data_IF_355495380758
#
_entry.id   IF_355495380758
#
_cell.length_a   1.000
_cell.length_b   1.000
_cell.length_c   1.000
_cell.angle_alpha   90.00
_cell.angle_beta   90.00
_cell.angle_gamma   90.00
#
_symmetry.space_group_name_H-M   'P 1'
#
loop_
_entity.id
_entity.type
_entity.pdbx_description
1 polymer ?
#
# COMPACT_ATOMS: atom_id res chain seq x y z
N UNK A 1 50.35 -17.87 2.22
CA UNK A 1 49.08 -16.49 2.78
C UNK A 1 47.41 -17.75 2.67
N UNK A 2 47.03 -17.38 3.96
CA UNK A 2 45.68 -17.89 4.77
C UNK A 2 44.54 -17.93 3.59
N UNK A 3 43.63 -19.19 3.05
CA UNK A 3 42.71 -18.78 2.38
C UNK A 3 41.51 -18.30 2.71
N UNK A 4 40.83 -17.37 1.67
CA UNK A 4 39.84 -16.57 1.68
C UNK A 4 39.20 -17.21 2.93
N UNK A 5 38.33 -18.51 3.03
CA UNK A 5 37.66 -18.62 3.55
C UNK A 5 37.98 -19.26 5.40
N UNK A 6 39.33 -19.27 5.46
CA UNK A 6 40.39 -19.70 6.75
C UNK A 6 39.97 -18.52 7.70
N UNK A 7 40.27 -16.78 6.78
CA UNK A 7 40.02 -15.69 7.13
C UNK A 7 38.75 -15.10 7.08
N UNK A 8 37.46 -15.83 6.64
CA UNK A 8 36.59 -15.31 7.14
C UNK A 8 35.56 -16.36 8.24
N UNK A 9 36.14 -17.18 8.00
CA UNK A 9 36.00 -18.21 9.56
C UNK A 9 36.45 -17.79 10.86
N UNK A 10 37.93 -17.41 10.70
CA UNK A 10 38.72 -16.17 11.62
C UNK A 10 37.82 -15.17 12.57
N UNK A 11 37.44 -14.18 11.12
CA UNK A 11 36.80 -13.02 11.21
C UNK A 11 34.78 -13.88 11.82
N UNK A 12 34.34 -14.65 11.21
CA UNK A 12 33.19 -15.22 12.37
C UNK A 12 33.25 -15.28 13.36
N UNK A 13 34.11 -16.27 13.68
CA UNK A 13 34.84 -16.83 14.91
C UNK A 13 34.58 -15.30 16.28
N UNK A 14 36.14 -14.76 15.63
CA UNK A 14 36.03 -13.24 16.47
C UNK A 14 34.32 -12.67 16.82
N UNK A 15 33.93 -12.19 15.86
CA UNK A 15 32.69 -11.99 15.83
C UNK A 15 31.72 -12.48 16.61
N UNK A 16 31.47 -13.77 16.88
CA UNK A 16 30.76 -14.46 17.50
C UNK A 16 31.24 -14.30 19.04
N UNK A 17 32.38 -14.18 19.35
CA UNK A 17 33.35 -13.84 20.43
C UNK A 17 32.69 -12.84 21.07
N UNK A 18 32.75 -11.73 20.29
CA UNK A 18 32.69 -10.43 20.65
C UNK A 18 31.69 -10.28 21.25
N UNK A 19 30.00 -10.74 20.56
CA UNK A 19 29.37 -11.06 21.03
C UNK A 19 28.96 -12.00 21.81
N UNK A 20 29.22 -12.99 22.48
CA UNK A 20 29.29 -13.54 23.50
C UNK A 20 29.57 -12.85 24.73
N UNK A 21 30.78 -12.36 24.42
CA UNK A 21 31.27 -11.55 25.60
C UNK A 21 30.55 -10.12 25.78
N UNK A 22 29.87 -9.39 24.90
CA UNK A 22 28.31 -8.11 25.42
C UNK A 22 27.38 -8.92 25.51
N UNK A 23 27.07 -9.95 26.60
CA UNK A 23 25.71 -10.78 26.74
C UNK A 23 24.53 -10.16 26.82
N UNK A 24 24.45 -8.75 27.76
CA UNK A 24 23.58 -7.40 27.47
C UNK A 24 23.00 -7.65 25.94
N UNK A 25 23.75 -6.58 25.56
CA UNK A 25 23.81 -6.54 23.78
C UNK A 25 23.48 -7.44 23.27
N UNK A 26 23.30 -8.77 23.59
CA UNK A 26 23.29 -10.18 22.46
C UNK A 26 21.95 -10.00 22.82
N UNK A 27 21.48 -10.34 24.19
CA UNK A 27 20.32 -10.33 24.25
C UNK A 27 19.07 -9.50 24.05
N UNK A 28 19.46 -8.13 23.69
CA UNK A 28 18.42 -6.94 23.05
C UNK A 28 18.49 -7.25 21.51
N UNK A 29 19.64 -7.47 21.22
CA UNK A 29 19.48 -7.62 19.64
C UNK A 29 18.58 -8.76 19.42
N UNK A 30 18.45 -9.95 20.04
CA UNK A 30 17.95 -10.96 19.66
C UNK A 30 16.30 -11.31 20.17
N UNK A 31 16.29 -10.14 21.47
CA UNK A 31 14.69 -10.11 21.81
C UNK A 31 13.96 -9.17 20.76
N UNK A 32 14.66 -8.30 20.78
CA UNK A 32 13.55 -7.06 19.98
C UNK A 32 13.17 -8.03 18.53
N UNK A 33 13.83 -8.22 17.60
CA UNK A 33 13.18 -9.00 16.55
C UNK A 33 12.32 -10.12 16.77
N UNK A 34 12.24 -10.84 18.02
CA UNK A 34 11.84 -12.03 18.42
C UNK A 34 10.25 -11.32 18.94
N UNK A 35 10.29 -9.93 19.75
CA UNK A 35 9.07 -9.85 20.03
C UNK A 35 8.18 -8.96 19.09
N UNK A 36 9.09 -8.32 17.78
CA UNK A 36 7.99 -7.73 16.77
C UNK A 36 7.59 -9.28 15.89
N UNK A 37 7.85 -10.08 16.26
CA UNK A 37 7.44 -11.43 15.35
C UNK A 37 6.65 -12.16 15.73
N UNK A 38 6.76 -12.03 17.23
CA UNK A 38 5.36 -12.39 17.95
C UNK A 38 4.29 -11.51 18.03
N UNK A 39 4.47 -10.17 18.05
CA UNK A 39 3.65 -9.15 17.51
C UNK A 39 2.77 -9.39 16.55
N UNK A 40 3.72 -9.56 15.23
CA UNK A 40 3.27 -10.27 14.02
C UNK A 40 2.05 -11.20 14.14
N UNK A 41 2.79 -12.15 14.76
CA UNK A 41 1.83 -13.28 14.82
C UNK A 41 0.47 -13.10 15.55
N UNK A 42 0.76 -12.43 16.75
CA UNK A 42 -0.72 -11.49 17.63
C UNK A 42 -1.78 -11.36 16.57
N UNK A 43 -1.00 -10.07 16.04
CA UNK A 43 -1.73 -9.08 14.95
C UNK A 43 -2.34 -10.05 13.92
N UNK A 44 -1.85 -10.85 13.14
CA UNK A 44 -2.22 -11.81 12.51
C UNK A 44 -3.25 -12.90 12.92
N UNK A 45 -3.28 -13.54 14.13
CA UNK A 45 -4.22 -14.11 15.01
C UNK A 45 -5.82 -13.68 15.09
N UNK A 46 -5.45 -12.37 15.85
CA UNK A 46 -6.79 -11.65 15.86
C UNK A 46 -7.27 -11.15 14.91
N UNK A 47 -6.90 -10.98 13.55
CA UNK A 47 -7.21 -10.09 12.44
C UNK A 47 -7.75 -12.02 11.32
N UNK A 48 -7.86 -13.32 11.74
CA UNK A 48 -8.48 -14.03 10.99
C UNK A 48 -9.97 -13.67 10.42
N UNK A 49 -10.20 -13.18 9.46
CA UNK A 49 -11.52 -12.88 8.72
C UNK A 49 -12.02 -13.93 8.45
N UNK A 50 -13.41 -13.83 9.35
CA UNK A 50 -14.42 -15.16 9.39
C UNK A 50 -15.27 -14.63 8.04
N UNK A 51 -15.32 -15.57 6.76
CA UNK A 51 -15.60 -15.74 5.92
C UNK A 51 -17.24 -15.32 5.76
N UNK A 52 -17.83 -14.20 5.13
CA UNK A 52 -18.98 -14.60 5.33
C UNK A 52 -19.85 -15.51 4.65
N UNK A 53 -20.34 -16.67 4.92
CA UNK A 53 -20.91 -17.40 3.99
C UNK A 53 -22.06 -16.81 2.84
N UNK A 54 -21.82 -18.13 1.74
CA UNK A 54 -22.77 -17.76 0.84
C UNK A 54 -24.55 -17.53 1.54
N UNK A 55 -25.33 -16.92 1.20
CA UNK A 55 -26.59 -16.56 1.33
C UNK A 55 -27.65 -16.62 0.29
N UNK A 56 -28.72 -17.43 0.14
CA UNK A 56 -30.06 -17.42 -0.25
C UNK A 56 -31.13 -16.71 0.27
N UNK A 57 -32.32 -16.18 -0.44
CA UNK A 57 -33.26 -15.62 0.20
C UNK A 57 -34.33 -16.33 -0.10
N UNK A 58 -35.47 -16.19 1.70
CA UNK A 58 -36.44 -16.67 0.52
C UNK A 58 -37.43 -15.87 -0.37
N UNK A 59 -38.26 -16.52 -0.93
CA UNK A 59 -39.38 -15.23 -1.91
C UNK A 59 -40.32 -15.20 -1.04
N UNK A 60 -40.97 -13.97 -1.30
CA UNK A 60 -41.90 -12.94 -0.47
C UNK A 60 -42.65 -12.30 -1.12
N UNK A 61 -44.19 -12.87 -0.94
CA UNK A 61 -45.26 -12.45 -1.43
C UNK A 61 -45.30 -10.24 -1.38
N UNK A 62 -45.58 -9.74 -2.39
CA UNK A 62 -45.85 -8.86 -2.32
C UNK A 62 -46.91 -8.04 -1.71
N UNK A 63 -48.20 -8.63 -1.30
CA UNK A 63 -49.21 -8.56 -0.72
C UNK A 63 -48.60 -7.97 1.01
N UNK A 64 -47.66 -8.94 1.27
CA UNK A 64 -47.05 -8.63 2.73
C UNK A 64 -46.67 -7.18 2.94
N UNK A 65 -46.53 -6.19 1.57
CA UNK A 65 -45.51 -4.68 1.71
C UNK A 65 -46.34 -4.15 1.45
N UNK A 66 -47.77 -4.49 1.08
CA UNK A 66 -49.43 -3.60 0.85
C UNK A 66 -49.61 -2.90 2.08
N UNK A 67 -49.13 -3.22 3.14
CA UNK A 67 -49.03 -2.49 4.58
C UNK A 67 -48.65 -1.33 5.29
N UNK A 68 -47.29 -0.93 4.33
CA UNK A 68 -46.18 -0.39 4.29
C UNK A 68 -46.47 0.82 3.10
N UNK A 69 -47.42 1.96 3.75
CA UNK A 69 -48.15 3.05 3.24
C UNK A 69 -46.69 4.05 2.65
N UNK A 70 -47.20 4.54 1.43
CA UNK A 70 -47.08 5.90 0.89
C UNK A 70 -47.36 6.60 2.41
N UNK A 71 -46.36 7.32 2.82
CA UNK A 71 -46.51 8.18 3.92
C UNK A 71 -47.29 9.82 2.92
N UNK A 72 -48.44 9.90 3.87
CA UNK A 72 -49.89 10.01 3.37
C UNK A 72 -49.43 11.84 2.63
N UNK A 73 -49.29 11.61 1.75
CA UNK A 73 -48.97 13.21 0.94
C UNK A 73 -49.57 12.92 -0.45
N UNK A 74 -49.76 14.19 -1.15
CA UNK A 74 -50.03 14.11 -2.40
C UNK A 74 -49.72 13.40 -3.53
N UNK A 75 -50.37 13.30 -4.54
CA UNK A 75 -50.06 12.19 -6.00
C UNK A 75 -49.80 13.31 -6.68
N UNK A 76 -48.68 14.05 -7.41
CA UNK A 76 -49.09 14.36 -8.52
C UNK A 76 -49.36 14.51 -9.61
N UNK A 77 -50.28 14.05 -10.49
CA UNK A 77 -50.66 13.44 -11.84
C UNK A 77 -50.12 14.66 -13.40
N UNK A 78 -50.19 14.01 -14.18
CA UNK A 78 -49.98 14.39 -15.47
C UNK A 78 -49.82 13.59 -16.68
N UNK A 79 -51.16 13.89 -17.67
CA UNK A 79 -51.75 14.96 -17.87
C UNK A 79 -52.99 15.23 -17.57
N UNK A 80 -53.70 16.76 -17.51
CA UNK A 80 -54.90 16.70 -16.69
C UNK A 80 -55.94 16.13 -18.25
N UNK A 81 -56.48 14.90 -18.11
CA UNK A 81 -56.94 14.49 -19.47
C UNK A 81 -58.33 13.51 -18.50
N UNK A 82 -59.24 13.51 -18.88
CA UNK A 82 -60.50 12.82 -18.63
C UNK A 82 -60.53 11.29 -18.38
N UNK A 83 -59.83 10.82 -19.59
CA UNK A 83 -59.14 9.76 -19.12
C UNK A 83 -58.17 8.93 -17.75
N UNK A 84 -57.09 9.93 -17.86
CA UNK A 84 -56.39 10.00 -16.64
C UNK A 84 -57.29 10.00 -15.66
N UNK A 85 -58.00 11.07 -15.47
CA UNK A 85 -58.64 11.14 -14.07
C UNK A 85 -59.61 9.65 -13.78
N UNK A 86 -60.17 9.19 -14.84
CA UNK A 86 -60.82 8.14 -14.67
C UNK A 86 -59.55 6.44 -13.68
N UNK A 87 -58.34 6.38 -14.92
CA UNK A 87 -57.47 5.59 -14.31
C UNK A 87 -57.12 6.03 -12.83
N UNK A 88 -56.69 7.04 -12.71
CA UNK A 88 -56.21 7.76 -10.96
C UNK A 88 -57.67 7.10 -10.24
N UNK A 89 -58.71 7.33 -10.23
CA UNK A 89 -59.89 6.88 -9.53
C UNK A 89 -59.89 5.78 -9.35
N UNK A 90 -59.96 5.03 -10.33
CA UNK A 90 -59.91 3.31 -10.57
C UNK A 90 -58.62 2.51 -9.73
N UNK A 91 -56.81 3.34 -9.75
CA UNK A 91 -56.20 3.26 -9.23
C UNK A 91 -56.17 3.83 -7.45
N UNK A 92 -57.23 4.68 -7.12
CA UNK A 92 -57.08 5.14 -5.79
C UNK A 92 -57.98 3.97 -4.99
N UNK A 93 -59.28 3.55 -6.04
CA UNK A 93 -60.17 2.74 -5.22
C UNK A 93 -59.34 0.93 -4.90
N UNK A 94 -57.98 0.36 -5.61
CA UNK A 94 -57.65 -0.62 -5.31
C UNK A 94 -56.25 -0.50 -4.37
N UNK A 95 -56.04 1.00 -4.13
CA UNK A 95 -55.13 1.09 -2.91
C UNK A 95 -55.62 1.25 -1.58
N UNK A 96 -57.39 1.27 -1.62
CA UNK A 96 -57.91 0.92 -0.70
C UNK A 96 -57.77 2.39 0.52
N UNK A 97 -57.07 3.47 0.16
CA UNK A 97 -57.16 4.73 1.09
C UNK A 97 -56.80 5.96 0.73
N UNK A 98 -57.25 6.48 1.50
CA UNK A 98 -57.54 8.22 1.32
C UNK A 98 -56.72 8.70 1.23
N UNK A 99 -55.94 8.67 -0.61
CA UNK A 99 -55.10 9.61 -1.28
C UNK A 99 -55.63 10.45 -1.52
N UNK A 100 -54.67 11.83 -1.61
CA UNK A 100 -55.18 13.37 -2.48
C UNK A 100 -54.28 12.67 -3.37
N UNK A 101 -54.83 13.53 -4.95
CA UNK A 101 -54.28 13.55 -5.99
C UNK A 101 -54.38 15.23 -6.72
N UNK A 102 -53.79 16.16 -7.25
CA UNK A 102 -53.54 16.58 -7.83
C UNK A 102 -53.12 16.80 -9.37
N UNK A 103 -54.50 17.00 -10.55
CA UNK A 103 -53.66 16.93 -12.15
C UNK A 103 -53.19 18.22 -12.30
N UNK A 104 -52.30 18.17 -13.30
CA UNK A 104 -51.68 19.10 -14.21
C UNK A 104 -51.07 19.23 -15.57
N UNK A 105 -51.43 20.29 -16.15
CA UNK A 105 -51.31 20.07 -17.83
C UNK A 105 -50.13 19.47 -18.57
N UNK A 106 -49.06 19.90 -17.45
CA UNK A 106 -47.71 18.89 -18.17
C UNK A 106 -47.05 18.87 -16.78
N UNK A 107 -46.11 17.76 -16.98
CA UNK A 107 -45.09 16.80 -16.20
C UNK A 107 -44.17 18.23 -15.66
N UNK A 108 -43.98 19.63 -16.28
CA UNK A 108 -43.29 20.42 -16.03
C UNK A 108 -43.54 21.62 -14.85
N UNK A 109 -45.26 21.08 -15.01
CA UNK A 109 -46.12 22.04 -13.97
C UNK A 109 -45.77 21.69 -12.66
N UNK A 110 -46.33 20.41 -12.73
CA UNK A 110 -46.12 19.40 -11.57
C UNK A 110 -44.50 19.28 -10.79
N UNK A 111 -43.67 19.42 -11.72
CA UNK A 111 -42.16 19.60 -11.08
C UNK A 111 -42.05 21.09 -10.55
N UNK A 112 -42.76 21.86 -10.99
CA UNK A 112 -42.31 23.36 -10.83
C UNK A 112 -43.01 23.32 -9.16
N UNK A 113 -44.35 22.84 -8.72
CA UNK A 113 -45.33 22.98 -7.70
C UNK A 113 -44.41 22.17 -6.68
N UNK A 114 -43.74 20.79 -7.19
CA UNK A 114 -43.13 20.02 -6.43
C UNK A 114 -42.08 20.72 -5.16
N UNK A 115 -41.01 21.71 -6.13
CA UNK A 115 -39.95 22.44 -5.95
C UNK A 115 -40.43 23.34 -5.01
N UNK A 116 -41.38 23.88 -4.88
CA UNK A 116 -42.29 24.94 -3.96
C UNK A 116 -42.84 24.12 -2.43
N UNK A 117 -43.22 23.12 -2.54
CA UNK A 117 -43.86 22.29 -1.58
C UNK A 117 -43.25 21.35 -1.35
N UNK A 118 -42.21 20.29 -1.04
CA UNK A 118 -41.48 19.06 -1.11
C UNK A 118 -41.97 18.20 -0.50
N UNK A 119 -42.23 18.38 0.90
CA UNK A 119 -42.61 17.71 2.37
C UNK A 119 -43.64 16.88 2.22
N UNK A 120 -44.69 17.62 1.21
CA UNK A 120 -46.29 16.81 1.59
C UNK A 120 -46.78 15.75 0.69
N UNK A 121 -45.64 16.05 -0.23
CA UNK A 121 -45.80 15.19 -1.89
C UNK A 121 -44.87 13.49 -1.98
N UNK A 122 -45.75 12.92 -2.28
CA UNK A 122 -45.70 11.45 -1.68
C UNK A 122 -44.75 10.60 -3.19
N UNK A 123 -45.96 11.21 -4.23
CA UNK A 123 -45.14 10.96 -5.20
C UNK A 123 -45.61 11.40 -6.60
N UNK A 124 -44.89 11.61 -7.78
CA UNK A 124 -45.71 12.08 -8.79
C UNK A 124 -45.66 10.92 -10.11
N UNK A 125 -46.81 11.31 -10.63
CA UNK A 125 -47.36 9.98 -12.04
C UNK A 125 -47.14 10.66 -13.39
N UNK A 126 -46.64 10.49 -14.16
CA UNK A 126 -46.46 11.15 -15.28
C UNK A 126 -47.41 10.10 -16.53
N UNK A 127 -48.55 9.93 -16.96
CA UNK A 127 -48.84 9.23 -17.66
C UNK A 127 -48.47 9.88 -19.14
N UNK A 128 -48.55 8.83 -20.03
CA UNK A 128 -48.29 9.03 -21.70
C UNK A 128 -47.05 9.56 -21.69
N UNK A 129 -45.73 9.10 -21.39
CA UNK A 129 -44.34 9.71 -21.08
C UNK A 129 -44.04 9.16 -22.33
N UNK A 130 -43.82 8.11 -23.08
CA UNK A 130 -43.05 8.08 -24.14
C UNK A 130 -43.90 9.04 -25.59
N UNK A 131 -45.28 9.63 -25.32
CA UNK A 131 -46.42 9.74 -26.29
C UNK A 131 -46.88 8.56 -26.76
N UNK A 132 -46.81 7.46 -26.06
CA UNK A 132 -47.40 5.92 -26.20
C UNK A 132 -48.60 6.49 -24.93
N UNK A 133 -50.11 5.80 -25.11
CA UNK A 133 -51.37 6.15 -24.33
C UNK A 133 -51.31 5.24 -23.06
N UNK A 134 -50.01 3.87 -23.07
CA UNK A 134 -50.12 2.77 -22.14
C UNK A 134 -49.29 3.24 -21.30
N UNK A 135 -47.61 4.11 -21.55
CA UNK A 135 -46.62 4.01 -21.07
C UNK A 135 -46.92 5.33 -20.09
N UNK A 136 -46.11 4.98 -18.55
CA UNK A 136 -46.24 5.96 -17.50
C UNK A 136 -44.64 5.71 -17.02
N UNK A 137 -44.17 6.73 -15.94
CA UNK A 137 -43.21 6.78 -14.85
C UNK A 137 -43.81 7.55 -13.85
N UNK A 138 -43.13 6.98 -12.68
CA UNK A 138 -43.56 7.07 -11.14
C UNK A 138 -41.93 8.03 -10.56
N UNK A 139 -42.36 8.95 -10.18
CA UNK A 139 -41.10 9.95 -9.72
C UNK A 139 -41.57 9.97 -8.47
N UNK A 140 -40.06 9.49 -7.33
CA UNK A 140 -40.24 9.95 -6.00
C UNK A 140 -39.41 10.87 -5.88
N UNK A 141 -39.55 10.94 -4.49
CA UNK A 141 -38.13 12.49 -3.85
C UNK A 141 -36.92 10.74 -3.43
N UNK A 142 -35.92 11.48 -4.03
CA UNK A 142 -34.48 10.12 -4.02
C UNK A 142 -33.72 9.87 -2.76
N UNK A 143 -34.56 10.89 -1.93
CA UNK A 143 -34.03 10.42 -0.24
C UNK A 143 -35.02 8.99 -0.07
N UNK A 144 -36.11 9.18 -0.14
CA UNK A 144 -36.49 7.94 -0.12
C UNK A 144 -36.46 6.42 -0.70
N UNK A 145 -36.19 6.90 -2.43
CA UNK A 145 -36.39 6.04 -3.38
C UNK A 145 -34.81 6.26 -4.15
N UNK A 146 -34.02 5.90 -3.88
CA UNK A 146 -32.78 6.55 -4.24
C UNK A 146 -32.60 5.29 -5.98
N UNK A 147 -32.02 6.77 -6.70
CA UNK A 147 -31.74 6.29 -8.38
C UNK A 147 -31.15 4.54 -8.23
N UNK A 148 -31.37 4.12 -9.20
CA UNK A 148 -31.19 2.56 -9.60
C UNK A 148 -29.78 2.45 -9.61
N UNK A 149 -29.41 3.65 -10.45
CA UNK A 149 -27.64 3.18 -10.49
C UNK A 149 -27.15 3.96 -9.56
N UNK A 150 -27.12 4.40 -8.24
CA UNK A 150 -26.65 4.42 -6.88
C UNK A 150 -26.68 3.33 -6.56
N UNK A 151 -27.72 2.46 -6.16
CA UNK A 151 -28.03 1.15 -6.20
C UNK A 151 -27.06 -0.35 -6.42
N UNK A 152 -26.85 -0.30 -7.88
CA UNK A 152 -25.79 -1.28 -8.10
C UNK A 152 -24.75 -0.91 -8.15
N UNK A 153 -24.33 0.40 -7.92
CA UNK A 153 -22.72 1.21 -7.59
C UNK A 153 -22.64 0.34 -5.89
N UNK A 154 -23.29 -0.19 -5.02
CA UNK A 154 -23.20 -0.26 -4.06
C UNK A 154 -22.68 -1.47 -3.69
N UNK A 155 -21.72 -1.66 -2.39
CA UNK A 155 -20.84 -2.31 -1.83
C UNK A 155 -21.39 -3.55 -1.21
N UNK A 156 -20.65 -4.86 -1.99
CA UNK A 156 -20.99 -6.00 -2.17
C UNK A 156 -21.66 -6.69 -0.35
N UNK A 157 -21.55 -6.07 0.66
CA UNK A 157 -21.73 -6.22 2.34
C UNK A 157 -23.26 -5.71 2.52
N UNK A 158 -23.71 -5.21 1.76
CA UNK A 158 -24.78 -4.48 1.58
C UNK A 158 -26.40 -6.18 1.56
N UNK A 159 -27.23 -5.73 2.75
CA UNK A 159 -28.25 -6.36 2.17
C UNK A 159 -28.14 -7.79 2.70
N UNK A 160 -26.76 -8.04 3.61
CA UNK A 160 -26.35 -10.22 4.12
C UNK A 160 -26.71 -10.07 5.63
N UNK A 161 -27.35 -8.56 6.41
CA UNK A 161 -27.21 -8.71 7.87
C UNK A 161 -28.57 -9.10 8.35
N UNK A 162 -29.29 -9.39 7.45
CA UNK A 162 -30.54 -9.88 7.59
C UNK A 162 -30.91 -11.17 6.53
N UNK A 163 -30.90 -12.07 7.01
CA UNK A 163 -31.05 -13.73 6.54
C UNK A 163 -32.98 -13.72 5.51
N UNK A 164 -33.41 -12.93 5.99
CA UNK A 164 -35.20 -12.70 5.52
C UNK A 164 -35.40 -11.52 4.42
N UNK A 165 -34.08 -10.55 4.25
CA UNK A 165 -33.86 -9.90 3.25
C UNK A 165 -34.99 -9.01 3.23
N UNK A 166 -35.80 -8.16 4.15
CA UNK A 166 -36.75 -7.54 4.02
C UNK A 166 -36.23 -5.94 4.72
N UNK A 167 -35.56 -6.36 5.63
CA UNK A 167 -35.00 -5.05 6.02
C UNK A 167 -34.65 -4.22 5.37
N UNK A 168 -34.90 -2.78 5.95
CA UNK A 168 -34.58 -1.36 5.31
C UNK A 168 -33.45 -0.70 5.65
N UNK A 169 -32.94 -1.06 7.23
CA UNK A 169 -31.82 0.16 7.46
C UNK A 169 -30.24 -0.54 6.77
N UNK A 170 -29.73 -1.77 6.29
CA UNK A 170 -28.68 -2.35 5.72
C UNK A 170 -29.04 -2.67 4.37
N UNK A 171 -30.01 -2.37 3.61
CA UNK A 171 -30.69 -2.81 2.66
C UNK A 171 -31.54 -1.92 1.46
N UNK A 172 -30.79 -0.42 0.90
CA UNK A 172 -31.26 0.02 0.43
C UNK A 172 -32.73 -0.07 -0.75
N UNK A 173 -31.92 -0.96 -1.63
CA UNK A 173 -33.12 -1.76 -2.48
C UNK A 173 -34.34 -2.07 -1.82
N UNK A 174 -34.50 -2.51 -0.50
CA UNK A 174 -35.87 -2.58 0.16
C UNK A 174 -36.89 -1.43 0.73
N UNK A 175 -35.92 -0.37 -0.08
CA UNK A 175 -37.07 1.13 0.30
C UNK A 175 -37.94 1.07 -0.48
N UNK A 176 -37.91 0.40 -1.69
CA UNK A 176 -38.57 0.37 -2.72
C UNK A 176 -40.05 0.18 -2.61
N UNK A 177 -39.37 -1.19 -2.00
CA UNK A 177 -40.62 -2.37 -1.42
C UNK A 177 -41.53 -1.93 -0.09
N UNK A 178 -40.58 -0.77 0.92
CA UNK A 178 -41.23 -0.43 1.91
C UNK A 178 -42.01 1.01 1.83
N UNK A 179 -41.59 1.90 1.25
CA UNK A 179 -41.80 3.64 0.51
C UNK A 179 -42.97 3.44 -0.38
N UNK A 180 -43.33 2.24 -0.48
CA UNK A 180 -45.10 2.07 -1.62
C UNK A 180 -44.83 2.79 -3.35
N UNK A 181 -43.57 2.21 -3.70
CA UNK A 181 -42.90 2.46 -4.65
C UNK A 181 -43.72 0.93 -5.63
N UNK A 182 -43.30 0.42 -5.31
CA UNK A 182 -44.20 -1.12 -5.84
C UNK A 182 -45.62 -1.43 -5.51
N UNK A 183 -46.16 -0.65 -4.24
CA UNK A 183 -47.23 -1.07 -4.44
C UNK A 183 -48.20 -0.38 -5.46
N UNK A 184 -48.00 1.32 -5.55
CA UNK A 184 -48.39 2.02 -7.17
C UNK A 184 -48.28 1.50 -8.07
N UNK A 185 -46.89 0.92 -7.98
CA UNK A 185 -46.45 0.59 -9.62
C UNK A 185 -47.86 -0.83 -9.69
N UNK A 186 -47.91 -2.01 -8.78
CA UNK A 186 -48.85 -2.55 -9.16
C UNK A 186 -50.24 -2.44 -9.52
N UNK A 187 -50.56 -1.50 -8.38
CA UNK A 187 -52.17 -0.67 -9.04
C UNK A 187 -51.68 -0.14 -10.09
N UNK A 188 -51.21 0.61 -10.90
CA UNK A 188 -51.39 0.85 -11.99
C UNK A 188 -51.03 -0.25 -12.82
N UNK A 189 -50.08 -1.06 -12.85
CA UNK A 189 -49.85 -2.44 -13.77
C UNK A 189 -51.42 -2.92 -13.93
N UNK A 190 -52.10 -2.97 -12.88
CA UNK A 190 -53.41 -3.72 -12.70
C UNK A 190 -54.63 -3.21 -13.63
N UNK A 191 -54.55 -2.11 -13.43
CA UNK A 191 -55.29 -1.26 -14.23
C UNK A 191 -55.07 -1.17 -15.64
N UNK A 192 -53.96 -1.21 -15.92
CA UNK A 192 -53.42 -0.72 -17.72
C UNK A 192 -54.16 -2.45 -18.19
N UNK A 193 -53.78 -3.19 -17.13
CA UNK A 193 -54.09 -4.78 -17.90
C UNK A 193 -55.48 -5.24 -17.58
N UNK A 194 -55.98 -4.30 -16.95
CA UNK A 194 -57.88 -4.21 -17.16
C UNK A 194 -57.89 -3.83 -18.12
N UNK A 195 -57.83 -2.80 -18.27
CA UNK A 195 -58.03 -1.31 -19.86
C UNK A 195 -57.17 -2.53 -21.03
N UNK A 196 -56.50 -3.06 -20.82
CA UNK A 196 -56.17 -4.06 -22.05
C UNK A 196 -56.91 -5.58 -22.47
N UNK A 197 -58.09 -5.27 -21.66
CA UNK A 197 -58.74 -6.59 -21.63
C UNK A 197 -57.87 -7.87 -21.40
N UNK A 198 -56.85 -8.56 -20.81
CA UNK A 198 -56.56 -9.55 -20.44
C UNK A 198 -57.26 -9.96 -19.70
N UNK A 199 -57.93 -11.11 -19.86
CA UNK A 199 -58.58 -12.08 -18.98
C UNK A 199 -57.75 -12.74 -18.00
N UNK A 200 -56.94 -12.64 -16.98
CA UNK A 200 -56.30 -13.15 -16.15
C UNK A 200 -56.62 -12.78 -14.84
N UNK A 201 -56.91 -13.81 -14.31
CA UNK A 201 -56.96 -14.03 -12.43
C UNK A 201 -55.91 -13.05 -12.17
N UNK A 202 -55.57 -12.90 -11.06
CA UNK A 202 -54.66 -11.51 -10.37
C UNK A 202 -53.87 -12.50 -9.89
N UNK A 203 -52.32 -12.09 -10.59
CA UNK A 203 -51.10 -12.52 -10.56
C UNK A 203 -50.42 -12.82 -9.09
N UNK A 204 -50.17 -13.59 -8.53
CA UNK A 204 -49.49 -13.60 -7.25
C UNK A 204 -48.18 -13.56 -7.82
N UNK A 205 -47.73 -11.95 -7.36
CA UNK A 205 -46.60 -11.61 -7.64
C UNK A 205 -45.61 -11.84 -6.43
N UNK A 206 -44.76 -12.77 -6.35
CA UNK A 206 -43.45 -12.62 -5.33
C UNK A 206 -41.88 -12.44 -5.97
N UNK A 207 -41.64 -11.25 -4.59
CA UNK A 207 -39.98 -10.91 -5.13
C UNK A 207 -39.18 -11.85 -4.19
N UNK A 208 -37.75 -12.03 -5.11
CA UNK A 208 -36.79 -12.35 -4.07
C UNK A 208 -35.81 -11.69 -4.38
N UNK A 209 -34.55 -11.38 -3.53
CA UNK A 209 -33.72 -11.16 -3.29
C UNK A 209 -32.61 -12.21 -4.53
N UNK A 210 -31.85 -11.97 -5.12
CA UNK A 210 -30.46 -12.53 -6.21
C UNK A 210 -29.62 -13.03 -4.78
N UNK A 211 -29.35 -14.62 -5.12
CA UNK A 211 -28.32 -15.39 -4.49
C UNK A 211 -27.18 -14.58 -3.97
N UNK A 212 -26.69 -14.00 -2.68
CA UNK A 212 -25.22 -13.55 -2.64
C UNK A 212 -24.24 -14.48 -2.68
N UNK A 213 -23.25 -14.81 -3.47
CA UNK A 213 -22.04 -15.98 -3.09
C UNK A 213 -20.92 -15.48 -2.05
N UNK A 214 -20.46 -16.36 -1.58
CA UNK A 214 -19.19 -16.23 -0.59
C UNK A 214 -18.40 -15.19 -0.63
N UNK A 215 -18.48 -14.01 0.40
CA UNK A 215 -17.72 -12.84 0.79
C UNK A 215 -16.71 -13.10 1.51
N UNK A 216 -15.45 -12.82 1.22
CA UNK A 216 -14.45 -12.71 2.39
C UNK A 216 -14.52 -10.85 2.72
N UNK A 217 -14.92 -10.30 3.96
CA UNK A 217 -15.04 -8.84 3.97
C UNK A 217 -13.97 -8.45 3.70
N UNK A 218 -14.08 -7.23 4.02
CA UNK A 218 -12.92 -6.04 3.38
C UNK A 218 -11.75 -6.11 3.99
N UNK A 219 -10.66 -5.71 4.07
CA UNK A 219 -9.45 -5.50 5.28
C UNK A 219 -10.03 -5.32 5.87
N UNK A 220 -10.14 -5.30 7.46
CA UNK A 220 -9.61 -4.11 8.49
C UNK A 220 -8.85 -3.30 8.46
N UNK A 221 -9.18 -1.90 9.13
CA UNK A 221 -7.88 -1.48 9.20
C UNK A 221 -6.51 -1.76 9.92
N UNK A 222 -6.65 -2.61 10.64
CA UNK A 222 -5.45 -3.16 11.46
C UNK A 222 -4.83 -4.17 10.35
N UNK A 223 -5.08 -4.66 9.32
CA UNK A 223 -4.08 -5.42 7.91
C UNK A 223 -3.58 -4.39 7.33
N UNK A 224 -4.47 -2.98 6.76
CA UNK A 224 -3.46 -2.01 6.25
C UNK A 224 -2.26 -1.63 6.78
N UNK A 225 -2.74 -0.90 8.08
CA UNK A 225 -1.04 -1.09 8.59
C UNK A 225 -0.35 -2.07 8.82
N UNK A 226 -0.71 -3.29 9.14
CA UNK A 226 0.25 -4.45 8.87
C UNK A 226 1.78 -4.10 8.68
N UNK A 227 2.02 -3.72 7.26
CA UNK A 227 2.95 -2.71 6.25
C UNK A 227 3.73 -2.69 7.15
N UNK A 228 3.13 -1.45 8.70
CA UNK A 228 4.65 -1.01 9.03
C UNK A 228 4.96 -1.16 10.25
N UNK A 229 4.19 -2.55 10.80
CA UNK A 229 4.74 -3.79 12.04
C UNK A 229 5.93 -4.30 11.08
N UNK A 230 6.22 -4.56 9.42
CA UNK A 230 7.23 -5.31 9.24
C UNK A 230 8.45 -4.80 8.86
N UNK A 231 8.40 -3.21 8.77
CA UNK A 231 8.79 -2.29 8.38
C UNK A 231 9.74 -2.07 9.61
N UNK A 232 9.04 -1.99 10.87
CA UNK A 232 9.48 -1.56 11.90
C UNK A 232 10.77 -2.28 12.78
N UNK A 233 9.96 -3.84 12.38
CA UNK A 233 10.95 -5.11 12.69
C UNK A 233 12.46 -5.17 12.01
N UNK A 234 12.15 -4.93 10.65
CA UNK A 234 13.72 -4.87 10.06
C UNK A 234 14.40 -3.39 10.19
N UNK A 235 14.11 -2.27 10.85
CA UNK A 235 14.60 -1.36 10.55
C UNK A 235 15.56 -1.41 12.43
N UNK A 236 15.05 -2.50 13.20
CA UNK A 236 15.69 -2.22 14.20
C UNK A 236 16.75 -2.62 14.58
N UNK A 237 16.94 -4.02 13.75
CA UNK A 237 18.15 -4.94 13.51
C UNK A 237 19.29 -3.94 12.49
N UNK A 238 18.80 -2.87 11.16
CA UNK A 238 19.43 -2.25 10.69
C UNK A 238 20.55 -0.91 11.60
N UNK A 239 19.75 -0.55 12.91
CA UNK A 239 20.11 0.64 13.86
C UNK A 239 21.47 -0.32 14.05
N UNK A 240 21.31 -1.54 15.34
CA UNK A 240 22.19 -2.21 15.58
C UNK A 240 23.14 -2.23 14.90
N UNK A 241 22.85 -3.11 13.81
CA UNK A 241 24.63 -3.07 12.77
C UNK A 241 25.20 -1.90 12.23
N UNK A 242 24.57 -0.70 11.88
CA UNK A 242 25.00 0.25 12.17
C UNK A 242 25.67 0.89 13.48
N UNK A 243 24.84 0.93 14.52
CA UNK A 243 25.98 1.06 15.89
C UNK A 243 26.91 0.37 15.55
N UNK A 244 26.97 -0.82 15.80
CA UNK A 244 28.34 -2.04 15.58
C UNK A 244 29.79 -1.67 14.70
N UNK A 245 28.56 -1.56 13.36
CA UNK A 245 29.56 -0.91 12.79
C UNK A 245 30.84 0.45 12.51
N UNK A 246 29.83 1.77 13.04
CA UNK A 246 30.60 2.87 13.88
C UNK A 246 31.35 2.37 14.91
N UNK A 247 30.94 2.20 15.95
CA UNK A 247 31.56 2.04 16.95
C UNK A 247 33.13 0.67 16.88
N UNK A 248 32.97 -0.13 15.80
CA UNK A 248 34.15 -0.53 14.85
C UNK A 248 35.19 0.78 14.33
N UNK A 249 34.33 1.31 13.62
CA UNK A 249 35.36 2.26 12.82
C UNK A 249 35.33 3.65 13.98
N UNK A 250 34.69 3.77 14.71
CA UNK A 250 35.68 5.05 15.82
C UNK A 250 36.37 4.54 16.43
N UNK A 251 36.79 3.19 16.42
CA UNK A 251 37.39 2.08 17.90
C UNK A 251 38.86 1.71 16.51
N UNK A 252 39.05 2.50 15.93
CA UNK A 252 39.76 1.93 14.49
C UNK A 252 40.31 0.84 14.58
N UNK A 253 39.71 -0.25 14.89
CA UNK A 253 39.80 -1.81 15.01
C UNK A 253 40.25 -2.27 13.60
N UNK A 254 39.60 -1.65 13.05
CA UNK A 254 40.40 -2.31 11.36
C UNK A 254 42.00 -1.72 11.21
N UNK A 255 42.11 -0.58 12.15
CA UNK A 255 43.74 -0.50 11.70
C UNK A 255 44.77 -1.44 12.42
N UNK A 256 43.91 -1.86 13.53
CA UNK A 256 44.70 -2.31 14.62
C UNK A 256 44.91 -4.05 14.04
N UNK A 257 43.67 -4.59 13.30
CA UNK A 257 43.91 -5.78 12.49
C UNK A 257 44.96 -5.67 11.14
N UNK A 258 45.23 -4.88 10.48
CA UNK A 258 46.12 -4.54 9.79
C UNK A 258 47.34 -4.41 10.26
N UNK A 259 47.65 -3.44 11.55
CA UNK A 259 48.99 -3.82 12.41
C UNK A 259 49.10 -5.53 12.81
N UNK A 260 48.62 -6.45 13.01
CA UNK A 260 48.67 -7.69 13.09
C UNK A 260 48.74 -8.97 12.02
N UNK A 261 48.77 -8.35 10.88
CA UNK A 261 49.05 -8.61 9.39
C UNK A 261 48.24 -9.56 8.54
N UNK A 262 46.81 -8.84 8.74
CA UNK A 262 45.49 -9.15 8.16
C UNK A 262 45.30 -8.42 6.65
N UNK A 263 45.73 -9.53 5.68
CA UNK A 263 45.63 -8.05 5.05
C UNK A 263 44.34 -7.54 4.30
N UNK A 264 45.18 -6.46 3.72
CA UNK A 264 44.31 -5.59 3.59
C UNK A 264 42.86 -5.60 2.48
N UNK A 265 41.50 -6.27 3.00
CA UNK A 265 40.56 -6.38 2.39
C UNK A 265 40.38 -4.78 1.97
N UNK A 266 40.68 -4.35 0.85
CA UNK A 266 40.54 -3.26 -0.44
C UNK A 266 39.28 -3.18 -0.49
N UNK A 267 38.25 -2.59 -0.48
CA UNK A 267 38.22 -0.48 -0.45
C UNK A 267 37.27 -0.10 0.78
N UNK A 268 37.86 0.35 1.94
CA UNK A 268 36.70 1.40 2.42
C UNK A 268 38.02 2.16 3.76
N UNK A 269 38.43 3.28 3.37
CA UNK A 269 39.20 3.78 4.52
C UNK A 269 38.37 5.54 4.53
N UNK A 270 38.28 5.47 5.71
CA UNK A 270 37.76 7.01 6.37
C UNK A 270 36.98 8.08 5.80
N UNK A 271 36.18 8.08 6.49
CA UNK A 271 35.39 9.48 7.13
C UNK A 271 34.58 8.74 8.76
N UNK A 272 35.47 9.00 9.57
CA UNK A 272 34.78 8.84 10.77
C UNK A 272 33.65 9.63 11.17
N UNK A 273 33.56 10.92 10.87
CA UNK A 273 32.94 11.75 11.84
C UNK A 273 31.41 11.64 10.86
N UNK A 274 31.28 10.86 9.57
CA UNK A 274 30.20 11.02 9.10
C UNK A 274 29.44 10.03 9.40
N UNK A 275 30.25 8.88 9.61
CA UNK A 275 29.75 7.29 10.39
C UNK A 275 29.25 7.46 11.85
N UNK A 276 29.69 8.22 12.71
CA UNK A 276 29.40 8.88 14.12
C UNK A 276 27.73 9.40 13.58
N UNK A 277 27.48 10.61 12.77
CA UNK A 277 26.40 11.02 12.44
C UNK A 277 25.02 10.36 11.87
N UNK A 278 25.95 9.47 11.12
CA UNK A 278 25.33 8.21 10.23
C UNK A 278 24.30 6.86 11.44
N UNK A 279 25.06 7.08 12.09
CA UNK A 279 24.84 5.93 13.41
C UNK A 279 23.68 6.68 14.51
N UNK A 280 23.94 7.96 14.56
CA UNK A 280 22.62 8.46 15.25
C UNK A 280 21.52 9.05 14.28
N UNK A 281 21.64 9.54 13.30
CA UNK A 281 20.71 9.95 12.34
C UNK A 281 19.83 8.19 11.79
N UNK A 282 20.62 7.20 11.78
CA UNK A 282 19.97 5.70 11.47
C UNK A 282 19.58 5.47 13.61
N UNK A 283 19.90 5.69 14.19
CA UNK A 283 18.76 5.52 15.33
C UNK A 283 17.42 5.98 15.44
N UNK A 284 17.36 7.87 14.85
CA UNK A 284 16.14 7.78 15.04
C UNK A 284 14.55 7.83 13.43
N UNK A 285 15.54 7.84 12.50
CA UNK A 285 15.20 7.49 10.89
C UNK A 285 13.93 6.91 10.99
N UNK A 286 14.07 5.54 11.57
CA UNK A 286 13.00 4.28 11.19
C UNK A 286 11.48 5.00 12.05
N UNK A 287 11.78 5.67 13.27
CA UNK A 287 10.64 6.23 13.80
C UNK A 287 10.11 7.49 13.06
N UNK A 288 10.42 7.49 12.82
CA UNK A 288 10.50 9.17 11.93
C UNK A 288 9.55 8.87 10.37
N UNK A 289 10.79 7.86 10.19
CA UNK A 289 10.13 6.87 8.67
C UNK A 289 8.29 6.41 8.52
N UNK A 290 8.35 5.35 10.30
CA UNK A 290 7.38 4.77 10.34
C UNK A 290 6.38 5.92 10.79
N UNK A 291 6.12 6.77 11.36
CA UNK A 291 5.31 7.84 11.09
C UNK A 291 4.58 8.64 10.34
N UNK A 292 5.90 8.97 9.30
CA UNK A 292 5.83 9.15 7.43
C UNK A 292 4.75 8.18 6.82
N UNK A 293 5.31 6.79 6.92
CA UNK A 293 4.17 5.79 6.51
C UNK A 293 2.70 5.25 7.27
N UNK A 294 2.94 5.67 8.58
CA UNK A 294 1.54 5.92 8.96
C UNK A 294 0.76 6.60 8.23
N UNK A 295 1.54 8.00 8.13
CA UNK A 295 0.48 9.40 7.56
C UNK A 295 0.29 9.00 6.32
N UNK A 296 1.01 8.55 5.55
CA UNK A 296 0.42 7.87 4.56
C UNK A 296 -0.54 6.67 4.29
N UNK A 297 -0.40 5.83 4.96
CA UNK A 297 -1.58 4.91 5.31
C UNK A 297 -2.43 5.64 5.03
N UNK A 298 -2.50 6.59 5.94
CA UNK A 298 -4.23 7.73 6.70
C UNK A 298 -4.55 8.11 5.72
N UNK A 299 -3.87 8.29 3.76
CA UNK A 299 -4.30 9.34 2.89
C UNK A 299 -4.88 7.88 2.33
N UNK A 300 -4.86 6.49 2.67
CA UNK A 300 -5.68 5.58 1.43
C UNK A 300 -6.97 5.46 1.70
N UNK A 301 -7.39 5.20 0.50
CA UNK A 301 -9.06 5.06 0.74
C UNK A 301 -9.55 3.62 0.91
N UNK A 302 -10.41 3.30 1.62
CA UNK A 302 -11.23 1.88 1.89
C UNK A 302 -11.22 0.60 1.05
N UNK A 303 -10.56 0.02 0.38
CA UNK A 303 -10.72 -0.99 -0.50
C UNK A 303 -9.90 -0.68 -1.83
N UNK A 304 -9.05 0.06 -1.75
CA UNK A 304 -8.11 0.21 -2.46
C UNK A 304 -6.37 0.73 -2.15
N UNK A 305 -5.91 0.35 -2.99
CA UNK A 305 -4.13 0.70 -2.39
C UNK A 305 -4.09 1.64 -2.58
N UNK A 306 -4.71 2.42 -3.44
CA UNK A 306 -4.12 4.09 -4.32
C UNK A 306 -4.63 4.95 -3.18
N UNK A 307 -2.76 5.70 -2.83
CA UNK A 307 -2.79 6.66 -1.67
C UNK A 307 -3.54 7.53 -2.45
N UNK A 308 -4.27 8.75 -1.70
CA UNK A 308 -4.90 10.45 -2.45
C UNK A 308 -3.65 10.96 -2.46
N UNK A 309 -2.50 10.89 -3.50
CA UNK A 309 -1.67 11.84 -3.29
C UNK A 309 -1.54 11.38 -4.97
N UNK A 310 -0.74 12.42 -5.87
CA UNK A 310 -0.22 12.65 -6.90
C UNK A 310 0.85 11.96 -7.37
N UNK A 311 0.45 11.31 -8.24
CA UNK A 311 1.35 10.05 -8.77
C UNK A 311 2.99 10.22 -8.60
N UNK A 312 3.45 11.36 -9.10
CA UNK A 312 4.68 12.12 -9.04
C UNK A 312 5.09 11.88 -7.36
N UNK A 313 3.96 12.18 -6.45
CA UNK A 313 4.28 12.50 -5.18
C UNK A 313 4.90 10.85 -4.38
N UNK A 314 3.94 9.74 -5.33
CA UNK A 314 4.28 8.75 -4.78
C UNK A 314 5.40 8.31 -5.45
N UNK A 315 6.27 8.58 -6.42
CA UNK A 315 7.84 8.31 -6.90
C UNK A 315 8.83 8.50 -5.69
N UNK A 316 8.27 10.20 -5.54
CA UNK A 316 9.31 10.69 -4.73
C UNK A 316 9.50 10.00 -3.09
N UNK A 317 8.30 9.80 -2.67
CA UNK A 317 8.38 9.25 -1.43
C UNK A 317 8.89 7.77 -1.42
N UNK A 318 8.74 7.35 -2.24
CA UNK A 318 9.56 6.02 -3.28
C UNK A 318 11.10 6.08 -2.92
N UNK A 319 11.83 7.33 -3.28
CA UNK A 319 13.03 7.71 -3.16
C UNK A 319 13.39 7.05 -1.30
N UNK A 320 12.43 7.21 -0.40
CA UNK A 320 13.22 6.24 0.92
C UNK A 320 12.84 5.01 0.40
N UNK A 321 13.74 4.25 0.67
CA UNK A 321 13.54 2.74 0.65
C UNK A 321 13.07 2.22 1.80
N UNK A 322 12.58 2.73 3.02
CA UNK A 322 11.83 2.01 3.51
C UNK A 322 10.05 2.28 3.73
N UNK A 323 10.19 3.41 3.17
CA UNK A 323 8.95 3.40 2.15
C UNK A 323 8.22 2.60 0.93
N UNK A 324 8.91 2.72 0.59
CA UNK A 324 9.51 1.75 -0.72
C UNK A 324 8.72 0.18 -0.52
N UNK A 325 9.73 0.02 0.35
CA UNK A 325 9.62 -1.74 0.87
C UNK A 325 8.21 -1.50 1.83
N UNK A 326 7.93 -0.64 2.50
CA UNK A 326 6.36 -0.74 3.09
C UNK A 326 5.13 -0.32 2.01
N UNK A 327 5.58 -0.06 0.57
CA UNK A 327 4.39 0.03 0.30
C UNK A 327 4.18 -1.64 -0.63
N UNK A 328 5.43 -2.02 -1.05
CA UNK A 328 5.44 -3.28 -1.54
C UNK A 328 5.14 -4.15 -0.72
N UNK A 329 5.26 -4.35 0.50
CA UNK A 329 4.27 -5.73 1.41
C UNK A 329 2.83 -4.74 1.73
N UNK A 330 2.33 -3.96 1.76
CA UNK A 330 1.26 -3.45 1.47
C UNK A 330 0.08 -3.45 0.56
N UNK A 331 0.85 -3.75 -0.45
CA UNK A 331 0.12 -3.98 -2.07
C UNK A 331 0.17 -5.71 -2.43
N UNK A 332 1.60 -5.88 -1.42
CA UNK A 332 1.05 -7.88 -1.48
C UNK A 332 0.34 -8.27 -0.66
N UNK A 333 0.16 -7.85 0.61
CA UNK A 333 -0.97 -8.27 1.47
C UNK A 333 -2.14 -8.31 0.93
N UNK A 334 -2.61 -6.86 0.06
CA UNK A 334 -3.41 -6.61 -0.16
C UNK A 334 -4.31 -7.86 -1.72
N UNK A 335 -3.17 -7.92 -2.36
CA UNK A 335 -3.35 -9.10 -3.73
C UNK A 335 -3.13 -10.54 -2.89
N UNK A 336 -3.39 -10.66 -2.20
CA UNK A 336 -2.93 -12.20 -1.45
C UNK A 336 -4.43 -12.12 -0.23
N UNK A 337 -5.17 -10.80 -0.09
CA UNK A 337 -6.44 -11.18 0.51
C UNK A 337 -7.63 -10.97 -0.85
N UNK A 338 -7.35 -10.10 -1.27
CA UNK A 338 -8.61 -9.77 -2.52
C UNK A 338 -8.81 -10.82 -3.51
N UNK A 339 -7.62 -11.19 -3.98
CA UNK A 339 -6.96 -12.28 -5.65
C UNK A 339 -6.35 -13.66 -4.96
N UNK A 340 -6.28 -14.13 -6.73
CA UNK A 340 -5.12 -15.83 -6.55
C UNK A 340 -4.27 -15.32 -5.97
N UNK A 341 -4.03 -14.81 -5.18
CA UNK A 341 -2.10 -14.88 -4.21
C UNK A 341 -1.31 -13.97 -5.28
N UNK A 342 0.29 -13.72 -5.53
CA UNK A 342 0.89 -13.47 -6.29
C UNK A 342 1.06 -14.04 -7.43
N UNK A 343 0.84 -13.67 -8.39
CA UNK A 343 1.09 -14.17 -10.12
C UNK A 343 2.04 -12.93 -10.62
N UNK A 344 2.83 -13.96 -11.57
CA UNK A 344 4.12 -13.09 -12.23
C UNK A 344 3.03 -12.16 -13.42
N UNK A 345 1.65 -12.66 -13.98
CA UNK A 345 1.64 -12.43 -15.40
C UNK A 345 0.81 -10.83 -15.02
N UNK A 346 -0.79 -10.62 -14.31
CA UNK A 346 -1.71 -10.11 -14.02
C UNK A 346 -1.84 -9.18 -12.59
N UNK A 347 -1.11 -9.80 -11.90
CA UNK A 347 -1.18 -9.13 -10.34
C UNK A 347 -0.11 -7.94 -10.08
N UNK A 348 1.30 -8.23 -11.50
CA UNK A 348 2.16 -6.56 -11.06
C UNK A 348 2.07 -5.62 -11.58
N UNK A 349 0.53 -5.28 -12.82
CA UNK A 349 0.22 -3.74 -13.54
C UNK A 349 -0.97 -3.77 -13.14
N UNK A 350 -1.25 -4.14 -11.89
CA UNK A 350 -2.77 -3.76 -11.74
C UNK A 350 -2.74 -1.85 -10.67
N UNK A 351 -3.92 -1.64 -10.72
CA UNK A 351 -3.88 -0.09 -10.20
C UNK A 351 -3.11 1.28 -11.07
N UNK A 352 -3.04 2.16 -10.14
CA UNK A 352 -2.36 3.50 -10.47
C UNK A 352 -1.20 3.79 -10.48
N UNK A 353 -0.48 3.04 -9.36
CA UNK A 353 0.82 3.03 -9.38
C UNK A 353 0.99 1.11 -8.58
N UNK A 354 1.54 0.38 -10.03
CA UNK A 354 1.57 -0.77 -9.98
C UNK A 354 3.01 -1.50 -9.05
N UNK A 355 3.20 -2.71 -8.32
CA UNK A 355 3.47 -3.57 -7.99
C UNK A 355 4.93 -3.67 -8.16
N UNK A 356 5.11 -3.16 -9.71
CA UNK A 356 6.87 -3.23 -10.28
C UNK A 356 7.51 -1.56 -9.93
N UNK A 357 6.16 -0.95 -9.92
CA UNK A 357 6.88 0.62 -9.88
C UNK A 357 7.71 0.29 -8.06
N UNK A 358 7.16 0.20 -7.17
CA UNK A 358 8.11 0.59 -6.18
C UNK A 358 9.48 -0.80 -5.69
N UNK A 359 9.15 -1.87 -6.75
CA UNK A 359 10.24 -2.64 -6.66
C UNK A 359 11.38 -1.55 -7.81
N UNK A 360 10.79 -1.61 -8.72
CA UNK A 360 12.08 -0.60 -9.58
C UNK A 360 12.75 0.42 -8.49
N UNK A 361 11.90 1.44 -8.15
CA UNK A 361 12.70 2.12 -7.38
C UNK A 361 13.73 2.13 -5.91
N UNK A 362 13.36 0.53 -5.52
CA UNK A 362 13.88 -0.40 -4.33
C UNK A 362 15.63 -0.41 -5.04
N UNK A 363 15.45 -0.80 -6.42
CA UNK A 363 16.35 -1.52 -6.73
C UNK A 363 17.25 -0.18 -7.26
N UNK A 364 16.59 0.94 -7.94
CA UNK A 364 17.51 2.89 -7.86
C UNK A 364 17.79 2.93 -6.71
N UNK A 365 17.26 2.55 -5.33
CA UNK A 365 17.59 3.39 -4.28
C UNK A 365 18.85 2.29 -4.04
N UNK A 366 18.91 1.29 -4.31
CA UNK A 366 20.46 0.54 -4.13
C UNK A 366 21.47 1.33 -4.77
N UNK A 367 21.08 1.52 -6.19
CA UNK A 367 22.46 1.77 -6.56
C UNK A 367 22.73 3.06 -6.58
N UNK A 368 21.42 4.41 -6.40
CA UNK A 368 21.66 5.42 -5.66
C UNK A 368 23.00 5.67 -3.93
N UNK A 369 22.01 4.69 -3.16
CA UNK A 369 23.08 4.65 -1.84
C UNK A 369 24.57 4.01 -2.58
N UNK A 370 24.43 3.52 -3.49
CA UNK A 370 25.92 2.49 -3.83
C UNK A 370 27.00 3.69 -4.05
N UNK A 371 26.08 4.64 -5.38
CA UNK A 371 26.57 5.21 -5.71
C UNK A 371 27.16 7.05 -4.26
N UNK A 372 26.43 6.96 -3.56
CA UNK A 372 26.17 8.20 -2.48
C UNK A 372 27.33 7.45 -1.37
N UNK A 373 27.59 6.46 -1.16
CA UNK A 373 28.86 5.84 -0.43
C UNK A 373 29.73 6.11 -0.87
N UNK A 374 30.34 6.02 -2.61
CA UNK A 374 31.42 5.65 -3.36
C UNK A 374 31.69 7.65 -3.59
N UNK A 375 30.50 8.04 -3.37
CA UNK A 375 30.78 9.75 -3.31
C UNK A 375 31.16 10.21 -1.79
N UNK A 376 30.92 9.68 -0.53
CA UNK A 376 30.77 10.33 0.68
C UNK A 376 32.44 9.89 1.15
N UNK A 377 32.93 8.50 0.28
CA UNK A 377 34.16 8.06 0.64
C UNK A 377 35.35 9.37 0.00
N UNK A 378 34.86 9.52 -1.12
CA UNK A 378 36.25 10.51 -1.83
C UNK A 378 35.88 12.18 -2.22
N UNK A 379 34.57 12.45 -1.49
CA UNK A 379 34.13 14.04 -1.45
C UNK A 379 34.52 14.45 -0.23
N UNK A 380 34.52 13.70 1.08
CA UNK A 380 34.91 13.96 2.78
C UNK A 380 35.64 13.67 2.72
N UNK A 381 36.91 13.46 2.65
CA UNK A 381 38.04 12.47 3.27
C UNK A 381 37.93 13.19 4.90
N UNK A 382 38.07 11.82 5.81
CA UNK A 382 38.70 11.87 7.12
C UNK A 382 40.28 12.99 7.19
N UNK A 383 40.67 12.62 7.94
CA UNK A 383 41.90 13.60 8.97
C UNK A 383 43.56 12.80 8.09
N UNK A 384 43.07 12.23 7.20
CA UNK A 384 44.39 11.73 6.57
C UNK A 384 44.26 11.79 4.96
N UNK A 385 43.25 11.82 4.16
CA UNK A 385 42.65 11.44 2.82
C UNK A 385 42.57 12.37 1.69
N UNK A 386 42.85 12.72 0.69
CA UNK A 386 43.56 13.04 -0.76
C UNK A 386 41.82 13.28 -1.23
N UNK A 387 41.78 14.94 -1.11
CA UNK A 387 40.43 15.22 -2.12
C UNK A 387 40.30 15.23 -3.73
N UNK A 388 39.58 14.00 -3.84
CA UNK A 388 39.30 14.15 -5.38
C UNK A 388 38.43 14.99 -5.60
N UNK A 389 37.85 14.90 -6.91
CA UNK A 389 37.11 15.58 -7.72
C UNK A 389 35.95 15.25 -7.99
N UNK A 390 34.74 15.96 -7.95
CA UNK A 390 32.89 15.24 -7.71
C UNK A 390 32.40 14.14 -8.76
N UNK A 391 33.17 14.65 -9.99
CA UNK A 391 32.88 13.57 -11.05
C UNK A 391 33.71 12.60 -11.64
N UNK A 392 34.82 12.15 -10.58
CA UNK A 392 35.54 11.04 -11.02
C UNK A 392 35.12 9.87 -10.77
N UNK A 393 34.48 9.96 -9.99
CA UNK A 393 33.39 8.31 -9.48
C UNK A 393 32.90 7.57 -10.93
N UNK A 394 32.48 8.84 -12.38
CA UNK A 394 31.81 8.16 -13.17
C UNK A 394 32.72 8.21 -14.43
N UNK A 395 33.58 8.10 -13.90
CA UNK A 395 34.81 7.47 -15.39
C UNK A 395 35.00 6.27 -15.33
N UNK A 396 34.51 5.55 -16.34
CA UNK A 396 35.08 4.15 -17.04
C UNK A 396 36.64 3.32 -16.09
N UNK A 397 37.46 4.35 -15.88
CA UNK A 397 38.90 3.89 -15.27
C UNK A 397 38.49 3.55 -14.20
N UNK A 398 37.51 4.16 -13.43
CA UNK A 398 37.61 3.51 -11.88
C UNK A 398 36.68 2.29 -11.99
N UNK A 399 35.99 1.89 -12.59
CA UNK A 399 34.97 0.74 -12.68
C UNK A 399 36.10 -0.45 -13.64
N UNK A 400 36.91 -0.25 -14.39
CA UNK A 400 37.47 -1.04 -14.93
C UNK A 400 39.02 -0.85 -15.40
N UNK A 401 39.82 -1.39 -14.19
CA UNK A 401 40.90 -1.36 -14.74
C UNK A 401 41.34 -2.11 -15.14
N UNK A 402 41.89 -1.33 -16.63
CA UNK A 402 43.35 -1.71 -17.68
C UNK A 402 44.11 -2.75 -17.25
N UNK A 403 43.95 -4.05 -17.82
CA UNK A 403 44.85 -5.02 -17.13
C UNK A 403 46.02 -4.91 -17.22
N UNK A 404 46.90 -3.60 -16.85
CA UNK A 404 48.63 -4.14 -16.92
C UNK A 404 48.80 -5.38 -16.44
N UNK A 405 49.42 -6.02 -17.69
CA UNK A 405 50.25 -7.15 -17.20
C UNK A 405 51.31 -7.22 -16.33
N UNK A 406 51.17 -7.98 -15.48
CA UNK A 406 52.23 -8.42 -14.37
C UNK A 406 53.69 -8.62 -15.45
N UNK A 407 54.21 -7.07 -15.38
CA UNK A 407 55.65 -7.93 -16.04
C UNK A 407 56.79 -8.24 -14.82
N UNK A 408 56.68 -9.28 -14.89
CA UNK A 408 57.66 -10.08 -13.79
C UNK A 408 59.18 -9.25 -13.79
N UNK A 409 59.59 -8.56 -12.82
CA UNK A 409 60.68 -8.41 -12.46
C UNK A 409 61.45 -9.43 -12.57
N UNK A 410 62.02 -9.67 -14.16
CA UNK A 410 63.34 -10.16 -13.80
C UNK A 410 64.38 -9.83 -13.06
N UNK A 411 64.65 -10.51 -11.97
CA UNK A 411 66.06 -10.16 -10.80
C UNK A 411 67.51 -10.08 -12.33
N UNK A 412 67.78 -8.81 -12.78
CA UNK A 412 69.43 -8.85 -12.94
C UNK A 412 69.47 -7.64 -12.87
N UNK A 413 70.87 -7.52 -12.08
CA UNK A 413 71.71 -6.79 -10.98
C UNK A 413 71.68 -5.43 -12.42
N UNK A 414 71.29 -3.86 -11.76
CA UNK A 414 72.11 -2.80 -12.16
C UNK A 414 73.05 -1.73 -11.39
N UNK A 415 74.30 -1.54 -12.01
CA UNK A 415 74.25 -0.66 -10.74
C UNK A 415 73.51 0.85 -10.40
N UNK A 416 73.32 1.21 -9.06
CA UNK A 416 72.56 2.35 -8.61
C UNK A 416 73.16 3.49 -9.18
N UNK A 417 72.44 4.11 -10.11
CA UNK A 417 72.35 5.38 -10.11
C UNK A 417 71.18 5.94 -9.96
N UNK A 418 71.21 6.65 -8.48
CA UNK A 418 69.91 7.30 -7.94
C UNK A 418 69.38 8.88 -8.79
N UNK A 419 68.26 9.06 -9.97
CA UNK A 419 67.98 9.86 -10.41
C UNK A 419 66.66 9.95 -9.47
N UNK A 420 66.73 11.29 -8.63
CA UNK A 420 66.17 12.07 -7.96
C UNK A 420 64.31 12.35 -8.73
N UNK A 421 63.62 11.58 -8.05
CA UNK A 421 62.01 11.64 -8.35
C UNK A 421 61.34 12.60 -7.31
N UNK A 422 60.37 13.09 -7.56
CA UNK A 422 59.60 14.34 -6.93
C UNK A 422 58.94 13.48 -5.08
N UNK A 423 59.47 12.07 -5.41
CA UNK A 423 58.58 11.78 -4.53
C UNK A 423 59.15 11.24 -3.48
N UNK A 424 60.21 11.24 -3.12
CA UNK A 424 61.45 11.26 -2.22
C UNK A 424 62.03 12.21 -1.42
N UNK A 425 61.45 12.41 -0.15
CA UNK A 425 62.51 13.10 0.54
C UNK A 425 63.95 12.64 1.01
N UNK A 426 64.70 13.55 0.30
CA UNK A 426 65.75 13.48 0.88
C UNK A 426 66.48 13.00 2.49
N UNK A 427 67.04 12.18 2.45
CA UNK A 427 68.03 11.42 3.88
C UNK A 427 68.64 12.59 4.38
N UNK A 428 67.95 13.68 5.53
CA UNK A 428 68.66 14.69 6.30
C UNK A 428 70.04 13.94 6.98
N UNK A 429 71.70 14.71 6.38
CA UNK A 429 72.57 14.20 6.16
C UNK A 429 73.45 14.04 8.19
N UNK A 430 72.26 14.53 9.04
CA UNK A 430 72.69 14.10 10.54
C UNK A 430 71.73 12.81 10.78
N UNK A 431 71.43 11.87 9.74
CA UNK A 431 70.85 10.90 9.89
C UNK A 431 71.79 9.90 9.43
N UNK A 432 72.68 9.97 8.40
CA UNK A 432 73.71 8.80 7.17
C UNK A 432 74.76 8.38 8.39
N UNK A 433 75.32 9.02 9.33
CA UNK A 433 76.33 8.42 10.11
C UNK A 433 75.68 7.66 11.11
N UNK A 434 74.09 7.24 11.62
CA UNK A 434 73.99 6.47 12.33
C UNK A 434 73.00 5.32 12.23
N UNK A 435 74.13 4.33 12.26
CA UNK A 435 73.85 3.10 11.96
C UNK A 435 72.88 2.58 13.80
N UNK A 436 71.60 2.35 13.92
CA UNK A 436 71.26 1.86 15.21
C UNK A 436 71.01 0.49 15.35
N UNK A 437 71.29 -0.44 14.29
CA UNK A 437 71.21 -1.70 14.59
C UNK A 437 72.44 -2.48 13.05
N UNK A 438 73.28 -3.24 13.50
CA UNK A 438 73.75 -4.27 12.27
C UNK A 438 73.46 -5.26 12.90
N UNK A 439 72.81 -6.68 11.87
CA UNK A 439 72.74 -7.99 12.52
C UNK A 439 73.76 -8.37 11.31
N UNK A 440 75.33 -9.08 12.18
CA UNK A 440 76.30 -9.92 11.13
C UNK A 440 75.93 -11.43 11.53
N UNK A 441 75.89 -11.99 10.38
CA UNK A 441 75.71 -13.45 10.26
C UNK A 441 74.55 -14.58 11.08
N UNK A 442 73.58 -14.62 10.23
CA UNK A 442 71.91 -14.83 10.12
C UNK A 442 72.68 -16.50 9.08
N UNK A 443 73.06 -17.67 9.66
CA UNK A 443 73.51 -19.18 8.78
C UNK A 443 71.97 -19.25 8.71
N UNK A 444 71.55 -19.30 7.13
CA UNK A 444 70.32 -19.84 6.81
C UNK A 444 70.72 -21.02 6.71
N UNK A 445 69.96 -22.29 7.08
CA UNK A 445 70.28 -23.63 6.65
C UNK A 445 68.96 -23.52 5.67
N UNK A 446 68.97 -23.91 4.30
CA UNK A 446 67.45 -24.56 3.82
C UNK A 446 67.63 -26.09 3.89
N UNK A 447 66.60 -26.66 4.30
CA UNK A 447 66.01 -28.22 4.67
C UNK A 447 64.88 -28.75 4.03
#
# INVERSE_FOLDING_TARGET
MASFWQQLKALLWRNILLKKRNKPQLFQELLFPVYFVILLVFVKNSMKQEKQPAMSFPAINISSFLSYSLLGGYIYVSPNTSQVKNRMDAILAELQRPIFYEMFSSSKAAEAKYKSNTSRVAAGIIFDYDQNSNSYAIRMNSIYVPDTKVLFNNIPETCRSDKNGTATSYCDVNTYMHNGFTSLQLAIDKILMKELKMNTTNPTISVQLMDKPELSPKTNNIQTHSSVYFVLSFSVLANFLAVNIVAEKENKIKEGMLMMGLPKMEKHKNSSRAAALAGVIAGYSPVIISLVNLAVSQTREEGSYDANIPIAGQWLMCLISTIAFSTVISQGIFLDVHRTGFGFDSSLTYGKFPLYAPILMLAVDTILYALLTVYFDHVIPGEYGIRYKPYYFLQCSYWFKSRKSDEMIHLTSPQMSFSQTSDVEAVPKEIEDKIAMSFVDLPVSFS
#
